data_IF_957057474497
#
_entry.id   IF_957057474497
#
_cell.length_a   1.000
_cell.length_b   1.000
_cell.length_c   1.000
_cell.angle_alpha   90.00
_cell.angle_beta   90.00
_cell.angle_gamma   90.00
#
_symmetry.space_group_name_H-M   'P 1'
#
loop_
_entity.id
_entity.type
_entity.pdbx_description
1 polymer ?
#
# COMPACT_ATOMS: atom_id res chain seq x y z
N UNK A 1 -17.06 28.06 -17.95
CA UNK A 1 -16.66 27.52 -17.72
C UNK A 1 -16.82 27.14 -17.72
N UNK A 2 -16.15 26.74 -17.36
CA UNK A 2 -16.04 26.45 -16.90
C UNK A 2 -15.93 25.45 -17.03
N UNK A 3 -15.66 25.30 -15.99
CA UNK A 3 -15.41 24.35 -16.08
C UNK A 3 -15.21 24.10 -15.49
N UNK A 4 -14.93 23.78 -15.36
CA UNK A 4 -14.71 23.26 -15.32
C UNK A 4 -14.61 22.83 -15.22
N UNK A 5 -14.75 22.55 -15.51
CA UNK A 5 -14.65 21.32 -14.69
C UNK A 5 -14.52 20.53 -15.61
N UNK A 6 -14.90 21.03 -14.91
CA UNK A 6 -14.23 20.41 -14.53
C UNK A 6 -14.42 19.21 -14.94
N UNK A 7 -13.79 19.11 -16.01
CA UNK A 7 -14.07 18.00 -16.34
C UNK A 7 -12.64 16.80 -15.38
N UNK A 8 -12.94 16.00 -15.27
CA UNK A 8 -12.47 15.01 -14.45
C UNK A 8 -11.80 14.57 -15.79
N UNK A 9 -10.32 14.97 -14.76
CA UNK A 9 -9.04 14.14 -15.37
C UNK A 9 -9.39 13.06 -14.88
N UNK A 10 -9.59 11.95 -15.93
CA UNK A 10 -9.67 10.44 -15.26
C UNK A 10 -8.56 10.61 -14.29
N UNK A 11 -9.24 10.19 -13.34
CA UNK A 11 -8.35 10.34 -12.31
C UNK A 11 -8.21 8.83 -12.17
N UNK A 12 -6.91 8.36 -12.36
CA UNK A 12 -6.64 7.25 -12.62
C UNK A 12 -6.09 7.45 -10.36
N UNK A 13 -7.52 6.32 -10.13
CA UNK A 13 -6.73 5.97 -8.63
C UNK A 13 -6.45 4.88 -8.46
N UNK A 14 -5.24 5.01 -7.55
CA UNK A 14 -4.34 4.21 -7.73
C UNK A 14 -4.89 3.17 -6.83
N UNK A 15 -5.69 1.69 -7.43
CA UNK A 15 -5.84 1.14 -5.74
C UNK A 15 -5.04 0.64 -5.13
N UNK A 16 -5.78 0.17 -3.66
CA UNK A 16 -4.56 -0.32 -2.53
C UNK A 16 -4.92 -1.11 -2.13
N UNK A 17 -4.01 -2.22 -1.88
CA UNK A 17 -4.14 -3.62 -1.27
C UNK A 17 -3.46 -3.65 -0.61
N UNK A 18 -3.94 -5.09 0.41
CA UNK A 18 -3.51 -5.41 1.61
C UNK A 18 -2.33 -5.97 1.42
N UNK A 19 -1.39 -6.03 2.55
CA UNK A 19 0.03 -6.83 2.84
C UNK A 19 0.02 -8.10 2.36
N UNK A 20 -1.18 -8.35 2.56
CA UNK A 20 -1.44 -9.82 2.46
C UNK A 20 -1.41 -10.01 0.95
N UNK A 21 -1.88 -9.65 0.10
CA UNK A 21 -2.06 -9.72 -1.63
C UNK A 21 -0.80 -9.37 -2.20
N UNK A 22 -0.32 -8.50 -1.39
CA UNK A 22 1.44 -8.09 -2.14
C UNK A 22 2.39 -9.65 -1.70
N UNK A 23 2.32 -10.06 0.10
CA UNK A 23 2.65 -11.13 0.15
C UNK A 23 2.49 -12.54 -0.79
N UNK A 24 1.31 -12.44 -1.83
CA UNK A 24 1.06 -13.25 -2.40
C UNK A 24 1.58 -12.55 -3.56
N UNK A 25 1.70 -12.02 -3.56
CA UNK A 25 1.96 -11.83 -5.28
C UNK A 25 3.47 -11.87 -5.42
N UNK A 26 4.14 -11.52 -4.62
CA UNK A 26 5.45 -11.39 -4.45
C UNK A 26 6.53 -12.81 -4.21
N UNK A 27 5.45 -13.55 -3.41
CA UNK A 27 5.91 -15.01 -2.89
C UNK A 27 6.90 -15.00 -1.09
N UNK A 28 6.05 -13.84 -0.80
CA UNK A 28 6.79 -13.89 0.87
C UNK A 28 5.53 -13.67 2.06
N UNK A 29 5.77 -13.30 2.96
CA UNK A 29 4.65 -13.19 4.07
C UNK A 29 4.84 -11.67 4.15
N UNK A 30 3.25 -11.94 4.75
CA UNK A 30 2.46 -10.53 4.76
C UNK A 30 3.85 -9.30 5.99
N UNK A 31 4.11 -10.42 7.50
CA UNK A 31 4.71 -9.20 7.96
C UNK A 31 6.03 -8.84 7.51
N UNK A 32 6.81 -9.55 6.13
CA UNK A 32 7.77 -9.02 5.65
C UNK A 32 7.16 -7.15 5.38
N UNK A 33 5.51 -7.69 4.45
CA UNK A 33 5.55 -6.93 3.62
C UNK A 33 4.65 -5.26 4.39
N UNK A 34 4.70 -5.91 5.74
CA UNK A 34 4.55 -4.06 6.54
C UNK A 34 5.82 -4.17 7.11
N UNK A 35 6.69 -4.54 7.33
CA UNK A 35 7.98 -4.22 7.52
C UNK A 35 8.89 -3.26 6.96
N UNK A 36 8.29 -3.42 5.21
CA UNK A 36 8.61 -2.84 4.24
C UNK A 36 8.01 -1.51 4.24
N UNK A 37 6.95 -1.56 4.61
CA UNK A 37 6.14 -0.47 4.40
C UNK A 37 5.51 0.21 5.00
N UNK A 38 5.07 0.07 6.53
CA UNK A 38 4.74 0.27 7.67
C UNK A 38 5.30 1.95 8.12
N UNK A 39 6.12 2.46 7.49
CA UNK A 39 7.29 3.56 7.91
C UNK A 39 6.98 4.57 6.77
N UNK A 40 6.49 4.40 5.60
CA UNK A 40 6.50 4.68 4.62
C UNK A 40 5.73 5.70 3.83
N UNK A 41 5.89 7.00 3.54
CA UNK A 41 5.02 7.74 2.89
C UNK A 41 3.40 7.41 2.03
N UNK A 42 2.53 7.78 2.28
CA UNK A 42 1.42 7.13 1.03
C UNK A 42 0.92 5.91 1.22
N UNK A 43 1.18 5.31 2.13
CA UNK A 43 0.69 3.73 2.92
C UNK A 43 -0.63 4.66 3.63
N UNK A 44 -1.70 4.04 3.35
CA UNK A 44 -2.92 4.51 4.13
C UNK A 44 -2.66 3.18 5.37
N UNK A 45 -3.02 3.56 6.62
CA UNK A 45 -3.29 3.22 7.67
C UNK A 45 -4.40 3.28 8.38
N UNK A 46 -5.09 1.85 8.88
CA UNK A 46 -6.33 2.25 8.94
C UNK A 46 -6.54 1.39 10.55
N UNK A 47 -6.44 1.84 11.73
CA UNK A 47 -6.65 1.66 13.07
C UNK A 47 -7.93 0.87 13.06
N UNK A 48 -8.19 -0.27 13.58
CA UNK A 48 -8.98 -1.12 13.99
C UNK A 48 -9.68 -1.43 15.46
N UNK A 49 -10.61 -0.98 15.84
CA UNK A 49 -10.24 -1.43 17.29
C UNK A 49 -10.30 -2.69 17.48
N UNK A 50 -9.74 -3.55 18.62
CA UNK A 50 -9.38 -4.48 19.28
C UNK A 50 -11.09 -4.93 19.83
N UNK A 51 -11.64 -6.36 19.36
CA UNK A 51 -12.97 -7.06 20.04
C UNK A 51 -12.89 -7.14 21.11
N UNK A 52 -11.76 -7.25 21.94
CA UNK A 52 -11.28 -7.71 23.31
C UNK A 52 -10.18 -7.14 24.21
N UNK A 53 -10.47 -5.65 23.86
CA UNK A 53 -10.07 -5.10 24.70
C UNK A 53 -8.09 -4.98 24.63
N UNK A 54 -7.75 -6.20 23.80
CA UNK A 54 -6.33 -5.54 23.28
C UNK A 54 -5.95 -4.24 22.45
N UNK A 55 -4.42 -4.49 22.17
CA UNK A 55 -4.24 -3.33 21.48
C UNK A 55 -5.04 -3.07 19.77
N UNK A 56 -5.51 -1.72 19.63
CA UNK A 56 -5.56 -1.55 18.44
C UNK A 56 -5.06 -2.31 17.55
N UNK A 57 -5.61 -3.18 16.16
CA UNK A 57 -4.60 -3.39 15.16
C UNK A 57 -4.48 -2.47 14.11
N UNK A 58 -3.45 -2.67 13.27
CA UNK A 58 -3.09 -1.43 12.43
C UNK A 58 -3.04 -1.72 10.88
N UNK A 59 -4.04 -1.12 10.11
CA UNK A 59 -4.28 -2.11 9.04
C UNK A 59 -3.61 -1.28 8.22
N UNK A 60 -2.25 -1.81 7.08
CA UNK A 60 -2.22 -0.93 5.76
C UNK A 60 -2.85 -1.34 4.81
N UNK A 61 -2.84 -0.49 3.84
CA UNK A 61 -3.19 -0.43 2.34
C UNK A 61 -2.36 0.21 1.71
N UNK A 62 -1.87 -0.29 0.81
CA UNK A 62 -0.47 0.28 0.07
C UNK A 62 -1.10 0.54 -1.67
N UNK A 63 -0.75 1.56 -1.91
CA UNK A 63 -0.98 1.93 -3.43
C UNK A 63 0.04 1.18 -3.99
N UNK A 64 -0.93 0.48 -5.45
CA UNK A 64 -0.36 -0.12 -6.38
C UNK A 64 1.17 0.14 -6.78
N UNK A 65 0.92 1.14 -7.23
CA UNK A 65 2.39 2.14 -7.80
C UNK A 65 3.74 1.88 -6.83
N UNK A 66 3.03 2.53 -5.57
CA UNK A 66 4.37 2.54 -4.24
C UNK A 66 4.74 1.28 -4.18
N UNK A 67 4.38 0.40 -4.59
CA UNK A 67 4.24 -0.90 -4.30
C UNK A 67 5.20 -1.54 -5.09
N UNK A 68 4.76 -1.60 -6.83
CA UNK A 68 5.66 -1.41 -8.07
C UNK A 68 6.76 -0.87 -7.65
N UNK A 69 6.71 0.24 -7.24
CA UNK A 69 7.85 1.24 -7.59
C UNK A 69 8.94 0.48 -6.43
N UNK A 70 8.76 -0.23 -4.85
CA UNK A 70 9.85 -0.38 -4.24
C UNK A 70 9.91 -1.85 -4.51
N UNK A 71 9.09 -2.36 -4.99
CA UNK A 71 9.59 -4.18 -5.69
C UNK A 71 10.82 -3.79 -6.40
N UNK A 72 10.28 -2.94 -7.84
CA UNK A 72 11.50 -2.68 -8.58
C UNK A 72 12.71 -2.37 -8.28
N UNK A 73 12.58 -1.40 -6.79
CA UNK A 73 13.85 -0.81 -6.39
C UNK A 73 14.55 -2.22 -5.36
N UNK A 74 14.32 -2.93 -4.74
CA UNK A 74 14.44 -3.95 -4.37
C UNK A 74 14.90 -5.21 -5.24
N UNK A 75 14.20 -5.53 -6.10
CA UNK A 75 15.18 -6.85 -6.96
C UNK A 75 15.94 -6.11 -8.20
N UNK A 76 16.18 -4.71 -8.23
CA UNK A 76 17.27 -4.07 -8.98
C UNK A 76 18.12 -4.25 -8.14
N UNK A 77 17.92 -4.10 -6.81
CA UNK A 77 19.59 -3.92 -5.96
C UNK A 77 19.65 -5.59 -5.84
N UNK A 78 18.96 -6.21 -5.91
CA UNK A 78 19.67 -8.04 -5.72
C UNK A 78 20.19 -8.37 -7.56
N UNK A 79 19.58 -7.85 -8.35
CA UNK A 79 20.39 -7.83 -9.45
C UNK A 79 21.73 -7.53 -9.81
N UNK A 80 22.40 -6.28 -9.21
CA UNK A 80 23.56 -6.13 -9.06
C UNK A 80 24.35 -6.21 -8.08
#
# INVERSE_FOLDING_TARGET
MNRTVTEPQPVVIDQHYSPQFYAELWGTSPSTVVRWFQDMEGVLKLNKPSKNGRRPRVELRIPFSLAMRIYRERTRSELT
#
